data_IF_837533908272
#
_entry.id   IF_837533908272
#
_cell.length_a   1.000
_cell.length_b   1.000
_cell.length_c   1.000
_cell.angle_alpha   90.00
_cell.angle_beta   90.00
_cell.angle_gamma   90.00
#
_symmetry.space_group_name_H-M   'P 1'
#
loop_
_entity.id
_entity.type
_entity.pdbx_description
1 polymer ?
#
# COMPACT_ATOMS: atom_id res chain seq x y z
N UNK A 1 -21.72 -16.39 25.64
CA UNK A 1 -20.75 -16.02 24.65
C UNK A 1 -19.44 -16.38 24.39
N UNK A 2 -19.16 -17.68 23.23
CA UNK A 2 -18.44 -18.14 22.58
C UNK A 2 -16.95 -16.92 22.10
N UNK A 3 -15.97 -16.46 22.53
CA UNK A 3 -14.64 -15.82 22.55
C UNK A 3 -13.45 -17.18 21.46
N UNK A 4 -13.08 -16.23 20.30
CA UNK A 4 -12.22 -17.47 19.65
C UNK A 4 -10.95 -16.35 20.01
N UNK A 5 -9.55 -17.30 20.32
CA UNK A 5 -8.40 -16.52 20.56
C UNK A 5 -7.84 -16.01 19.43
N UNK A 6 -7.68 -14.87 19.20
CA UNK A 6 -7.12 -14.17 18.43
C UNK A 6 -5.38 -14.96 17.33
N UNK A 7 -5.12 -15.26 18.64
CA UNK A 7 -3.40 -16.21 18.55
C UNK A 7 -3.87 -17.73 18.30
N UNK A 8 -2.64 -18.38 17.32
CA UNK A 8 -3.04 -19.60 17.21
C UNK A 8 -1.19 -19.37 17.86
N UNK A 9 -2.00 -21.17 18.86
CA UNK A 9 -0.71 -21.31 19.83
C UNK A 9 0.44 -22.57 19.30
N UNK A 10 0.40 -21.91 17.63
CA UNK A 10 1.46 -22.87 16.76
C UNK A 10 2.91 -21.80 16.98
N UNK A 11 4.17 -22.57 18.06
CA UNK A 11 5.47 -21.71 18.25
C UNK A 11 6.05 -21.55 17.21
N UNK A 12 5.77 -21.49 15.87
CA UNK A 12 6.53 -21.82 14.81
C UNK A 12 6.77 -21.04 13.76
N UNK A 13 5.24 -20.28 13.31
CA UNK A 13 5.32 -19.42 12.14
C UNK A 13 5.27 -18.10 13.02
N UNK A 14 5.88 -17.26 12.29
CA UNK A 14 5.80 -15.45 12.21
C UNK A 14 4.41 -15.06 12.11
N UNK A 15 3.94 -14.04 12.83
CA UNK A 15 2.59 -13.70 12.58
C UNK A 15 2.11 -13.18 11.19
N UNK A 16 3.29 -12.66 10.85
CA UNK A 16 3.40 -11.90 9.52
C UNK A 16 4.46 -12.25 8.80
N UNK A 17 4.55 -12.70 7.22
CA UNK A 17 5.58 -13.30 6.25
C UNK A 17 5.50 -12.23 4.92
N UNK A 18 6.44 -12.85 4.72
CA UNK A 18 6.87 -11.57 3.03
C UNK A 18 6.36 -13.08 2.06
N UNK A 19 6.10 -11.99 1.03
CA UNK A 19 5.43 -12.99 0.28
C UNK A 19 6.56 -14.16 -0.39
N UNK A 20 7.95 -13.75 -0.34
CA UNK A 20 8.46 -14.99 -0.56
C UNK A 20 8.77 -15.86 0.71
N UNK A 21 8.92 -15.62 2.07
CA UNK A 21 8.39 -16.70 2.58
C UNK A 21 7.23 -17.18 2.92
N UNK A 22 6.30 -16.71 2.30
CA UNK A 22 4.75 -17.68 2.54
C UNK A 22 5.17 -18.60 1.00
N UNK A 23 5.62 -18.19 0.26
CA UNK A 23 5.82 -19.17 -1.20
C UNK A 23 6.83 -20.11 -0.58
N UNK A 24 7.78 -20.24 -0.09
CA UNK A 24 8.35 -20.98 0.50
C UNK A 24 7.86 -22.25 1.91
N UNK A 25 6.97 -21.23 2.33
CA UNK A 25 6.56 -22.26 3.47
C UNK A 25 5.37 -22.89 2.74
N UNK A 26 4.57 -22.36 1.93
CA UNK A 26 3.28 -23.02 1.31
C UNK A 26 3.67 -24.39 0.40
N UNK A 27 5.06 -24.52 -0.66
CA UNK A 27 5.87 -25.18 -1.29
C UNK A 27 6.05 -26.09 -0.32
N UNK A 28 6.66 -26.28 0.73
CA UNK A 28 7.40 -27.00 2.02
C UNK A 28 6.34 -27.74 2.36
N UNK A 29 5.14 -27.46 2.81
CA UNK A 29 3.53 -27.89 3.51
C UNK A 29 2.81 -28.69 2.67
N UNK A 30 2.74 -28.15 1.39
CA UNK A 30 2.00 -29.06 0.07
C UNK A 30 2.23 -29.60 -0.76
N UNK A 31 3.48 -29.87 -0.97
CA UNK A 31 4.48 -30.24 -1.80
C UNK A 31 4.25 -29.59 -3.42
N UNK A 32 3.83 -28.03 -3.68
CA UNK A 32 3.13 -27.25 -4.28
C UNK A 32 4.87 -26.59 -4.94
N UNK A 33 4.72 -26.33 -6.40
CA UNK A 33 5.67 -25.83 -6.80
C UNK A 33 4.69 -23.96 -7.31
N UNK A 34 4.52 -23.21 -6.57
CA UNK A 34 3.99 -21.90 -6.54
C UNK A 34 5.60 -20.80 -6.68
N UNK A 35 5.08 -19.65 -6.96
CA UNK A 35 5.73 -18.54 -7.35
C UNK A 35 5.46 -17.45 -6.84
N UNK A 36 5.78 -16.74 -6.40
CA UNK A 36 5.86 -15.69 -6.04
C UNK A 36 4.71 -14.91 -6.72
N UNK A 37 5.02 -14.89 -7.77
CA UNK A 37 3.88 -14.35 -9.13
C UNK A 37 2.35 -15.07 -9.14
N UNK A 38 2.51 -16.22 -8.38
CA UNK A 38 1.48 -16.75 -8.35
C UNK A 38 0.28 -16.12 -7.25
N UNK A 39 1.13 -15.74 -6.22
CA UNK A 39 0.31 -14.91 -4.42
C UNK A 39 0.34 -13.54 -5.14
N UNK A 40 1.05 -12.95 -5.72
CA UNK A 40 0.77 -11.97 -6.79
C UNK A 40 -0.44 -11.44 -7.16
N UNK A 41 -0.49 -12.72 -7.90
CA UNK A 41 -1.92 -12.48 -8.93
C UNK A 41 -3.03 -12.89 -7.58
N UNK A 42 -2.89 -14.07 -7.05
CA UNK A 42 -3.95 -14.17 -5.64
C UNK A 42 -4.50 -12.99 -5.11
N UNK A 43 -3.55 -12.06 -4.67
CA UNK A 43 -3.72 -10.93 -4.13
C UNK A 43 -4.38 -9.72 -4.78
N UNK A 44 -3.61 -9.75 -5.98
CA UNK A 44 -4.48 -8.87 -7.26
C UNK A 44 -5.78 -8.70 -7.31
N UNK A 45 -6.41 -10.12 -7.62
CA UNK A 45 -7.74 -10.68 -7.33
C UNK A 45 -8.64 -10.94 -6.40
N UNK A 46 -7.77 -9.86 -5.05
CA UNK A 46 -8.71 -9.57 -3.84
C UNK A 46 -8.74 -10.99 -2.83
N UNK A 47 -8.20 -11.99 -3.09
CA UNK A 47 -7.99 -13.76 -2.25
C UNK A 47 -7.45 -13.69 -1.55
N UNK A 48 -6.09 -12.39 -1.62
CA UNK A 48 -5.16 -12.54 -0.54
C UNK A 48 -5.12 -11.15 0.10
N UNK A 49 -5.46 -11.28 0.99
CA UNK A 49 -5.29 -9.54 1.50
C UNK A 49 -3.60 -9.68 1.55
N UNK A 50 -3.13 -8.24 1.82
CA UNK A 50 -1.73 -7.88 1.76
C UNK A 50 -1.44 -6.96 2.98
N UNK A 51 -0.45 -6.57 3.69
CA UNK A 51 -0.28 -5.69 4.66
C UNK A 51 0.89 -4.70 4.25
N UNK A 52 1.01 -3.46 4.58
CA UNK A 52 2.73 -2.74 4.62
C UNK A 52 3.16 -2.76 5.94
N UNK A 53 4.32 -3.04 5.91
CA UNK A 53 4.64 -2.71 6.93
C UNK A 53 6.18 -1.62 6.91
N UNK A 54 5.58 -0.78 7.93
CA UNK A 54 6.81 0.66 7.98
C UNK A 54 7.70 0.36 9.04
N UNK A 55 9.21 0.50 8.24
CA UNK A 55 10.49 0.56 9.43
C UNK A 55 10.34 1.50 10.53
N UNK A 56 9.50 2.69 10.10
CA UNK A 56 9.29 3.54 11.67
C UNK A 56 7.74 3.91 11.57
N UNK A 57 7.66 4.76 12.61
CA UNK A 57 6.61 5.14 13.31
C UNK A 57 6.19 5.89 12.19
N UNK A 58 4.59 5.76 11.99
CA UNK A 58 4.31 6.60 10.75
C UNK A 58 3.08 7.56 11.26
N UNK A 59 2.31 8.67 10.61
CA UNK A 59 1.40 9.28 11.03
C UNK A 59 0.09 9.06 9.35
N UNK A 60 -0.96 8.98 10.05
CA UNK A 60 -1.98 8.83 9.10
C UNK A 60 -3.24 10.45 9.23
N UNK A 61 -3.30 10.80 8.37
CA UNK A 61 -4.24 11.98 8.16
C UNK A 61 -5.24 11.66 7.09
N UNK A 62 -6.55 11.90 7.76
CA UNK A 62 -7.67 11.56 7.06
C UNK A 62 -7.63 12.46 5.07
N UNK A 63 -8.11 11.91 4.50
CA UNK A 63 -8.35 12.63 2.82
C UNK A 63 -9.32 13.30 2.98
N UNK A 64 -9.62 14.64 2.16
CA UNK A 64 -10.75 15.64 2.16
C UNK A 64 -11.37 14.81 0.77
N UNK A 65 -12.49 14.60 0.87
CA UNK A 65 -13.46 14.27 -0.16
C UNK A 65 -13.96 14.73 -1.02
N UNK A 66 -14.44 15.51 -2.00
CA UNK A 66 -15.40 16.28 -2.78
C UNK A 66 -16.38 15.26 -3.54
N UNK A 67 -17.45 14.65 -3.16
CA UNK A 67 -18.16 13.54 -3.13
C UNK A 67 -17.50 12.44 -3.09
N UNK A 68 -17.04 11.59 -4.40
CA UNK A 68 -16.21 10.43 -4.51
C UNK A 68 -14.95 10.60 -5.01
N UNK A 69 -14.43 12.05 -5.42
CA UNK A 69 -13.35 12.30 -5.97
C UNK A 69 -11.94 12.94 -4.31
N UNK A 70 -10.86 12.62 -4.81
CA UNK A 70 -10.16 12.86 -3.81
C UNK A 70 -9.73 14.68 -3.80
N UNK A 71 -10.06 15.64 -2.86
CA UNK A 71 -9.23 16.55 -2.92
C UNK A 71 -7.94 16.90 -3.20
N UNK A 72 -7.53 17.62 -4.33
CA UNK A 72 -6.02 18.32 -4.06
C UNK A 72 -5.73 19.29 -3.48
N UNK A 73 -4.99 19.98 -2.92
CA UNK A 73 -4.52 21.04 -2.38
C UNK A 73 -3.05 21.36 -3.35
N UNK A 74 -2.97 23.10 -3.63
CA UNK A 74 -1.38 23.49 -4.34
C UNK A 74 -0.95 23.61 -2.98
N UNK A 75 0.88 23.06 -3.18
CA UNK A 75 1.85 23.11 -2.57
C UNK A 75 2.06 24.81 -2.98
N UNK A 76 2.54 25.44 -1.36
CA UNK A 76 3.13 26.59 -1.77
C UNK A 76 4.55 26.64 -2.47
N UNK A 77 5.47 27.76 -2.68
CA UNK A 77 6.37 27.60 -3.70
C UNK A 77 7.44 27.06 -3.45
N UNK A 78 7.70 27.04 -2.00
CA UNK A 78 8.64 26.74 -1.37
C UNK A 78 9.52 25.12 -2.12
N UNK A 79 10.39 24.98 -2.48
CA UNK A 79 11.42 23.64 -2.81
C UNK A 79 11.41 22.60 -1.70
N UNK A 80 11.33 23.09 -0.69
CA UNK A 80 11.52 22.53 0.35
C UNK A 80 10.28 21.51 0.55
N UNK A 81 8.99 21.78 0.83
CA UNK A 81 7.72 21.40 0.92
C UNK A 81 7.91 20.59 -0.40
N UNK A 82 7.87 20.76 -1.13
CA UNK A 82 7.68 20.48 -3.01
C UNK A 82 8.72 18.78 -2.70
N UNK A 83 10.13 18.99 -2.58
CA UNK A 83 10.48 17.82 -2.64
C UNK A 83 10.34 16.66 -1.57
N UNK A 84 9.77 17.20 -0.30
CA UNK A 84 9.23 16.03 0.46
C UNK A 84 8.13 15.58 0.58
N UNK A 85 7.21 16.23 -0.34
CA UNK A 85 5.53 16.05 -0.46
C UNK A 85 5.34 15.15 -1.92
N UNK A 86 6.30 15.40 -2.91
CA UNK A 86 6.14 15.44 -4.49
C UNK A 86 7.45 14.22 -5.07
N UNK A 87 6.70 13.58 -5.68
CA UNK A 87 7.62 12.17 -6.32
C UNK A 87 8.55 13.42 -7.27
N UNK A 88 9.63 12.31 -7.78
CA UNK A 88 10.38 13.25 -8.74
C UNK A 88 10.16 13.69 -10.23
N UNK A 89 8.49 12.49 -10.13
CA UNK A 89 8.13 13.03 -11.49
C UNK A 89 6.77 14.06 -11.82
N UNK A 90 6.95 14.42 -10.29
CA UNK A 90 5.85 15.19 -10.46
C UNK A 90 6.33 16.39 -10.10
N UNK A 91 7.75 17.24 -9.94
CA UNK A 91 8.30 18.00 -9.44
C UNK A 91 8.80 17.72 -11.04
N UNK A 92 9.54 17.46 -11.97
CA UNK A 92 9.58 17.28 -13.41
C UNK A 92 8.84 17.88 -14.24
N UNK A 93 7.58 17.17 -14.16
CA UNK A 93 6.52 18.14 -14.65
C UNK A 93 5.67 19.22 -14.56
N UNK A 94 6.41 19.77 -13.07
CA UNK A 94 5.46 20.93 -12.86
C UNK A 94 4.26 21.07 -12.03
N UNK A 95 4.20 19.71 -11.23
CA UNK A 95 2.57 19.84 -10.86
C UNK A 95 2.85 19.79 -9.72
N UNK A 96 2.40 20.99 -8.94
CA UNK A 96 2.27 21.16 -7.82
C UNK A 96 0.84 20.90 -6.79
N UNK A 97 0.20 20.09 -6.84
CA UNK A 97 -0.44 19.64 -5.82
C UNK A 97 -0.53 18.62 -5.54
N UNK A 98 -1.04 18.44 -4.29
CA UNK A 98 -1.26 16.91 -3.43
C UNK A 98 -2.42 16.75 -2.68
N UNK A 99 -2.56 15.42 -2.43
CA UNK A 99 -3.69 15.47 -1.49
C UNK A 99 -3.75 16.08 -0.27
N UNK A 100 -5.09 16.77 -0.28
CA UNK A 100 -5.90 17.65 0.76
C UNK A 100 -6.12 16.44 1.59
N UNK A 101 -5.63 16.74 3.18
CA UNK A 101 -6.02 16.29 4.19
C UNK A 101 -6.54 16.94 4.88
N UNK A 102 -7.03 16.32 5.97
CA UNK A 102 -8.29 17.23 6.91
C UNK A 102 -7.92 16.16 8.15
N UNK A 103 -8.32 16.97 9.63
CA UNK A 103 -8.20 16.49 11.25
C UNK A 103 -7.11 16.33 11.93
N UNK A 104 -7.05 15.84 12.91
CA UNK A 104 -5.42 15.50 13.58
C UNK A 104 -4.98 14.58 12.97
N UNK A 105 -3.79 14.54 12.90
CA UNK A 105 -2.55 13.47 13.02
C UNK A 105 -2.92 12.31 13.68
N UNK A 106 -2.68 10.92 13.44
CA UNK A 106 -3.28 9.77 13.88
C UNK A 106 -1.79 8.81 13.73
N UNK A 107 -1.29 8.81 15.05
CA UNK A 107 -0.28 7.47 15.22
C UNK A 107 -0.94 6.56 15.49
N UNK A 108 -0.77 5.35 14.41
CA UNK A 108 -0.79 4.00 14.72
C UNK A 108 0.13 3.36 15.81
N UNK A 109 -0.48 2.67 16.84
CA UNK A 109 -0.17 1.42 17.30
C UNK A 109 1.07 0.74 17.34
N UNK A 110 0.48 0.23 15.67
CA UNK A 110 1.34 -0.76 15.00
C UNK A 110 1.74 -0.26 13.26
N UNK A 111 3.16 -1.34 13.35
CA UNK A 111 3.78 -0.52 12.09
C UNK A 111 3.45 -1.56 10.83
N UNK A 112 2.08 -2.37 11.40
CA UNK A 112 1.56 -2.72 10.07
C UNK A 112 0.08 -2.03 10.13
N UNK A 113 -0.38 -2.27 8.53
CA UNK A 113 -1.70 -1.88 8.36
C UNK A 113 -2.39 -2.52 7.37
N UNK A 114 -3.27 -3.45 7.60
CA UNK A 114 -3.92 -4.02 6.74
C UNK A 114 -4.68 -3.38 5.81
N UNK A 115 -4.75 -3.14 4.22
CA UNK A 115 -5.35 -2.34 3.48
C UNK A 115 -5.81 -2.97 2.10
N UNK A 116 -6.68 -2.46 1.81
CA UNK A 116 -6.65 -2.99 0.00
C UNK A 116 -5.77 -2.30 -0.70
N UNK A 117 -4.67 -2.69 -1.46
CA UNK A 117 -4.09 -1.94 -2.35
C UNK A 117 -4.92 -0.86 -3.34
N UNK A 118 -4.84 0.11 -3.03
CA UNK A 118 -5.40 1.57 -3.79
C UNK A 118 -4.79 2.06 -4.32
N UNK A 119 -4.74 3.03 -5.17
CA UNK A 119 -3.93 3.83 -6.39
C UNK A 119 -2.31 3.30 -6.77
N UNK A 120 -1.72 4.24 -5.60
CA UNK A 120 -0.13 3.90 -6.45
C UNK A 120 0.57 2.59 -5.93
N UNK A 121 0.18 2.24 -5.12
CA UNK A 121 0.58 0.71 -4.40
C UNK A 121 0.15 -0.09 -5.18
N UNK A 122 -0.92 -0.59 -6.03
CA UNK A 122 -1.83 -1.10 -6.62
C UNK A 122 -1.11 -0.76 -7.96
N UNK A 123 -0.61 -0.02 -8.42
CA UNK A 123 0.31 0.44 -9.89
C UNK A 123 1.62 -0.24 -9.13
N UNK A 124 2.44 -0.25 -7.83
CA UNK A 124 3.65 -0.89 -7.71
C UNK A 124 3.65 -2.22 -7.81
N UNK A 125 2.50 -2.65 -7.44
CA UNK A 125 2.32 -4.39 -7.39
C UNK A 125 1.99 -5.25 -8.82
N UNK A 126 1.42 -4.34 -9.30
CA UNK A 126 1.52 -4.69 -10.98
C UNK A 126 2.45 -4.72 -11.63
N UNK A 127 3.74 -3.79 -11.36
CA UNK A 127 5.07 -3.85 -12.14
C UNK A 127 5.42 -4.94 -11.24
N UNK A 128 5.93 -4.77 -10.15
CA UNK A 128 6.60 -6.14 -9.61
C UNK A 128 5.80 -7.62 -10.09
N UNK A 129 4.65 -7.90 -10.22
CA UNK A 129 4.35 -8.95 -11.30
C UNK A 129 4.53 -8.76 -12.14
N UNK A 130 4.65 -7.54 -13.02
CA UNK A 130 5.05 -7.90 -14.77
C UNK A 130 6.22 -8.15 -14.63
N UNK A 131 7.29 -7.69 -13.57
CA UNK A 131 8.61 -8.23 -13.54
C UNK A 131 9.27 -9.67 -13.46
N UNK A 132 8.43 -10.22 -12.20
CA UNK A 132 8.28 -11.67 -12.22
C UNK A 132 7.79 -12.54 -12.79
N UNK A 133 7.37 -12.09 -13.92
CA UNK A 133 6.51 -12.59 -15.20
C UNK A 133 7.66 -12.59 -16.48
N UNK A 134 8.76 -11.49 -15.96
CA UNK A 134 8.93 -11.14 -17.47
C UNK A 134 8.52 -10.29 -18.61
N UNK A 135 7.24 -10.17 -18.00
CA UNK A 135 6.44 -9.44 -19.29
C UNK A 135 6.47 -7.77 -19.03
N UNK A 136 5.68 -7.53 -20.33
CA UNK A 136 5.83 -5.84 -20.38
C UNK A 136 5.10 -5.22 -19.06
N UNK A 137 5.53 -3.85 -18.60
CA UNK A 137 5.22 -3.33 -17.59
C UNK A 137 3.86 -2.27 -17.73
N UNK A 138 2.76 -2.40 -17.32
CA UNK A 138 1.22 -1.94 -17.43
C UNK A 138 1.89 -0.32 -18.27
N UNK A 139 0.63 -0.26 -18.92
CA UNK A 139 1.15 1.05 -19.43
C UNK A 139 0.08 2.03 -18.55
N UNK A 140 0.68 2.57 -18.00
CA UNK A 140 0.14 3.30 -16.02
C UNK A 140 -0.16 5.02 -16.72
N UNK A 141 -0.62 5.46 -18.17
CA UNK A 141 0.10 7.22 -18.25
C UNK A 141 -0.96 7.94 -17.30
N UNK A 142 -2.07 7.46 -17.25
CA UNK A 142 -3.43 7.88 -16.43
C UNK A 142 -3.41 8.53 -14.76
N UNK A 143 -2.86 6.96 -14.39
CA UNK A 143 -2.15 6.52 -12.82
C UNK A 143 -1.64 6.69 -12.28
N UNK A 144 -0.50 7.75 -13.36
CA UNK A 144 1.35 7.45 -12.60
C UNK A 144 1.27 8.59 -11.68
N UNK A 145 0.61 9.61 -11.64
CA UNK A 145 0.93 11.00 -10.49
C UNK A 145 0.50 9.95 -8.84
N UNK A 146 1.68 9.70 -8.37
CA UNK A 146 1.99 9.38 -7.28
C UNK A 146 2.20 10.54 -5.94
N UNK A 147 0.85 10.76 -5.41
CA UNK A 147 0.20 11.52 -4.22
C UNK A 147 0.57 10.82 -2.43
N UNK A 148 1.73 10.01 -2.74
CA UNK A 148 2.13 9.06 -1.02
C UNK A 148 1.54 8.11 -1.30
N UNK A 149 1.14 6.92 0.14
CA UNK A 149 0.85 5.79 0.22
C UNK A 149 -0.91 6.01 0.74
N UNK A 150 -1.81 5.16 0.57
CA UNK A 150 -3.29 5.66 1.10
C UNK A 150 -3.60 4.51 1.30
N UNK A 151 -4.52 4.76 2.38
CA UNK A 151 -5.30 3.72 2.97
C UNK A 151 -6.66 3.48 3.41
N UNK A 152 -7.38 2.55 3.26
CA UNK A 152 -8.89 2.74 3.57
C UNK A 152 -9.06 1.65 4.21
N UNK A 153 -9.82 2.38 5.96
CA UNK A 153 -10.01 1.60 6.89
C UNK A 153 -11.68 1.79 7.38
N UNK A 154 -12.27 1.04 7.51
CA UNK A 154 -13.45 1.37 7.69
C UNK A 154 -14.74 2.37 7.17
N UNK A 155 -14.25 2.54 5.50
CA UNK A 155 -15.19 3.37 5.33
C UNK A 155 -14.20 4.64 4.57
N UNK A 156 -13.35 5.07 5.89
CA UNK A 156 -12.23 6.47 6.13
C UNK A 156 -11.40 6.12 4.60
N UNK A 157 -10.65 7.16 4.29
CA UNK A 157 -9.20 7.07 3.48
C UNK A 157 -8.33 7.87 4.10
N UNK A 158 -7.00 7.59 4.31
CA UNK A 158 -6.04 8.06 4.75
C UNK A 158 -4.73 8.19 4.21
N UNK A 159 -4.25 9.40 4.50
CA UNK A 159 -2.88 9.35 3.85
C UNK A 159 -1.42 9.13 4.47
N UNK A 160 -0.95 8.70 4.34
CA UNK A 160 0.77 8.50 5.13
C UNK A 160 1.65 9.78 5.08
N UNK A 161 2.40 9.92 6.55
CA UNK A 161 3.34 10.91 6.43
C UNK A 161 4.32 10.23 7.35
#
# INVERSE_FOLDING_TARGET
>A
MHTIPYYSNNTSMPVWVTVSEATDIINKYTNSHIKDCDLWRYALYDHLPLSIYFQSQIKLRKICLSGDEIMLDNIEESIIEKITQLSDTCIYNGKNKIIKTEGDYISPEHHIIDTPLIGHEYIVLQRLLAHSLKISKPITEQYNTYYGVVVRENGIIYQFF
#
